data_IF_692334574950
#
_entry.id   IF_692334574950
#
_cell.length_a   1.000
_cell.length_b   1.000
_cell.length_c   1.000
_cell.angle_alpha   90.00
_cell.angle_beta   90.00
_cell.angle_gamma   90.00
#
_symmetry.space_group_name_H-M   'P 1'
#
loop_
_entity.id
_entity.type
_entity.pdbx_description
1 polymer ?
#
# COMPACT_ATOMS: atom_id res chain seq x y z
N UNK A 1 7.16 8.64 26.47
CA UNK A 1 6.81 7.02 26.95
C UNK A 1 5.57 6.37 26.37
N UNK A 2 5.78 5.83 25.15
CA UNK A 2 4.29 5.18 25.06
C UNK A 2 3.60 4.30 25.61
N UNK A 3 2.60 4.25 25.69
CA UNK A 3 1.27 3.61 26.89
C UNK A 3 1.79 1.89 26.57
N UNK A 4 1.01 1.50 27.49
CA UNK A 4 1.24 0.08 27.15
C UNK A 4 0.33 -0.76 26.29
N UNK A 5 -0.95 -0.01 25.94
CA UNK A 5 -1.97 -0.23 24.86
C UNK A 5 -1.04 0.00 23.44
N UNK A 6 -0.06 1.31 23.49
CA UNK A 6 0.62 1.85 22.05
C UNK A 6 1.80 0.56 21.63
N UNK A 7 2.13 0.05 22.80
CA UNK A 7 3.18 -1.09 22.40
C UNK A 7 2.43 -2.95 22.18
N UNK A 8 1.18 -2.80 22.59
CA UNK A 8 0.60 -4.29 22.48
C UNK A 8 -0.15 -3.59 21.06
N UNK A 9 -0.48 -3.04 20.48
CA UNK A 9 -0.88 -2.41 19.36
C UNK A 9 0.28 -2.64 18.00
N UNK A 10 1.34 -1.79 18.30
CA UNK A 10 2.07 -2.07 17.92
C UNK A 10 2.91 -3.42 17.70
N UNK A 11 3.16 -3.98 18.33
CA UNK A 11 3.05 -5.88 18.27
C UNK A 11 2.31 -6.83 17.87
N UNK A 12 1.10 -6.19 17.42
CA UNK A 12 0.13 -7.31 16.79
C UNK A 12 0.38 -6.39 15.38
N UNK A 13 0.88 -5.10 15.38
CA UNK A 13 0.54 -4.46 13.89
C UNK A 13 1.99 -5.40 12.95
N UNK A 14 2.73 -5.36 13.92
CA UNK A 14 4.31 -5.83 13.18
C UNK A 14 3.82 -7.37 13.33
N UNK A 15 3.73 -7.55 13.82
CA UNK A 15 3.64 -9.34 13.55
C UNK A 15 1.94 -10.01 12.43
N UNK A 16 1.30 -8.74 12.18
CA UNK A 16 0.32 -9.14 11.06
C UNK A 16 0.28 -8.50 9.83
N UNK A 17 1.17 -7.18 9.95
CA UNK A 17 1.12 -6.54 8.25
C UNK A 17 2.58 -6.26 8.36
N UNK A 18 3.23 -6.49 7.19
CA UNK A 18 4.02 -5.39 6.69
C UNK A 18 3.96 -4.21 6.09
N UNK A 19 4.31 -2.88 6.82
CA UNK A 19 4.62 -1.38 6.11
C UNK A 19 4.88 -0.81 5.52
N UNK A 20 4.93 -0.60 4.48
CA UNK A 20 5.70 0.05 3.54
C UNK A 20 5.21 1.30 3.04
N UNK A 21 5.73 2.50 3.40
CA UNK A 21 5.62 3.77 3.32
C UNK A 21 6.17 4.38 1.99
N UNK A 22 4.76 4.78 1.20
CA UNK A 22 4.48 5.06 -0.50
C UNK A 22 4.60 6.45 -0.81
N UNK A 23 5.83 7.05 -1.06
CA UNK A 23 5.69 8.72 -1.68
C UNK A 23 5.98 8.75 -2.87
N UNK A 24 4.56 9.44 -3.43
CA UNK A 24 4.51 9.44 -4.80
C UNK A 24 4.41 10.65 -5.03
N UNK A 25 5.51 11.63 -6.01
CA UNK A 25 5.75 12.89 -6.67
C UNK A 25 4.59 13.52 -7.26
N UNK A 26 4.12 14.60 -7.43
CA UNK A 26 3.10 15.23 -7.98
C UNK A 26 3.62 15.50 -9.58
N UNK A 27 4.45 15.84 -9.94
CA UNK A 27 5.16 16.09 -11.23
C UNK A 27 5.71 14.74 -11.78
N UNK A 28 5.42 13.37 -10.99
CA UNK A 28 5.90 12.48 -12.17
C UNK A 28 4.57 11.22 -11.97
N UNK A 29 4.60 10.98 -13.07
CA UNK A 29 3.56 10.18 -12.90
C UNK A 29 3.96 8.32 -12.57
N UNK A 30 3.45 7.47 -11.75
CA UNK A 30 1.97 8.04 -11.63
C UNK A 30 1.65 8.62 -10.39
N UNK A 31 0.44 9.83 -10.74
CA UNK A 31 0.60 10.53 -9.48
C UNK A 31 -0.73 9.80 -8.43
N UNK A 32 -0.77 10.65 -7.20
CA UNK A 32 -1.54 9.84 -6.49
C UNK A 32 -2.98 9.82 -7.08
N UNK A 33 -3.52 11.22 -7.73
CA UNK A 33 -5.12 11.31 -7.96
C UNK A 33 -5.00 10.30 -9.47
N UNK A 34 -4.29 10.28 -10.49
CA UNK A 34 -3.92 8.91 -11.54
C UNK A 34 -4.53 7.95 -10.45
N UNK A 35 -3.55 7.25 -9.31
CA UNK A 35 -3.71 5.73 -8.89
C UNK A 35 -5.02 5.60 -7.81
N UNK A 36 -5.56 6.76 -7.47
CA UNK A 36 -6.88 6.42 -7.27
C UNK A 36 -8.37 7.05 -8.06
N UNK A 37 -8.02 7.34 -9.37
CA UNK A 37 -8.76 7.30 -10.07
C UNK A 37 -9.02 5.88 -10.73
N UNK A 38 -7.63 5.32 -11.23
CA UNK A 38 -7.57 3.71 -11.29
C UNK A 38 -8.07 2.77 -10.94
N UNK A 39 -7.96 2.99 -8.89
CA UNK A 39 -8.30 1.86 -8.04
C UNK A 39 -10.23 2.16 -8.05
N UNK A 40 -10.35 3.86 -7.90
CA UNK A 40 -12.64 3.43 -8.45
C UNK A 40 -12.75 3.30 -9.46
N UNK A 41 -12.13 3.08 -10.60
CA UNK A 41 -12.65 2.67 -11.68
C UNK A 41 -12.73 0.94 -11.32
N UNK A 42 -11.57 0.19 -10.40
CA UNK A 42 -12.05 -1.17 -10.51
C UNK A 42 -12.80 -1.54 -9.39
N UNK A 43 -13.25 -0.26 -8.23
CA UNK A 43 -13.96 -0.11 -7.32
C UNK A 43 -13.50 -0.55 -6.55
N UNK A 44 -12.30 -0.54 -6.42
CA UNK A 44 -11.24 -0.99 -5.34
C UNK A 44 -10.64 -0.16 -4.65
N UNK A 45 -10.33 -0.50 -3.57
CA UNK A 45 -8.91 0.58 -2.29
C UNK A 45 -7.75 1.27 -3.18
N UNK A 46 -7.79 2.31 -2.89
CA UNK A 46 -6.06 2.19 -3.59
C UNK A 46 -4.91 1.60 -2.94
N UNK A 47 -5.09 1.12 -1.86
CA UNK A 47 -3.84 0.43 -1.28
C UNK A 47 -4.11 -1.14 -1.53
N UNK A 48 -5.61 -1.66 -1.86
CA UNK A 48 -5.56 -2.71 -2.69
C UNK A 48 -5.31 -2.85 -4.05
N UNK A 49 -5.48 -1.65 -5.01
CA UNK A 49 -4.94 -1.56 -6.29
C UNK A 49 -3.48 -1.52 -6.79
N UNK A 50 -2.78 -0.61 -5.15
CA UNK A 50 -1.52 -0.50 -5.48
C UNK A 50 -0.77 -2.70 -5.02
N UNK A 51 -1.30 -2.93 -4.06
CA UNK A 51 -0.86 -4.04 -4.26
C UNK A 51 -0.81 -5.28 -4.96
N UNK A 52 -2.41 -5.40 -5.64
CA UNK A 52 -2.37 -5.75 -7.26
C UNK A 52 -1.73 -5.42 -7.91
N UNK A 53 -1.12 -4.15 -8.30
CA UNK A 53 -0.29 -3.95 -9.40
C UNK A 53 1.02 -4.64 -9.12
N UNK A 54 1.18 -4.62 -7.74
CA UNK A 54 2.53 -4.81 -7.75
C UNK A 54 2.66 -6.33 -7.68
N UNK A 55 1.72 -7.49 -7.16
CA UNK A 55 1.93 -8.74 -7.44
C UNK A 55 2.20 -8.97 -8.84
N UNK A 56 1.15 -8.11 -9.48
CA UNK A 56 1.15 -8.66 -11.00
C UNK A 56 2.27 -8.73 -11.36
N UNK A 57 3.26 -7.27 -11.32
CA UNK A 57 4.52 -6.98 -11.74
C UNK A 57 5.58 -8.34 -11.27
N UNK A 58 5.72 -8.73 -9.92
CA UNK A 58 6.31 -9.66 -9.61
C UNK A 58 5.96 -11.03 -10.23
N UNK A 59 4.88 -11.60 -10.72
CA UNK A 59 4.53 -12.80 -10.86
C UNK A 59 4.98 -12.55 -12.69
N UNK A 60 5.05 -11.47 -13.46
CA UNK A 60 5.14 -11.46 -14.81
C UNK A 60 7.16 -11.97 -15.11
N UNK A 61 7.63 -11.64 -13.87
CA UNK A 61 8.84 -12.10 -13.76
C UNK A 61 9.34 -13.05 -13.41
N UNK A 62 8.56 -14.23 -12.85
CA UNK A 62 8.74 -15.22 -12.93
C UNK A 62 8.33 -16.25 -13.86
N UNK A 63 9.39 -16.44 -14.86
CA UNK A 63 8.98 -17.51 -15.81
C UNK A 63 8.30 -19.08 -15.32
#
# INVERSE_FOLDING_TARGET
>A
MGTARTKANNKWNAKAYDRVNLVLKKDTSPTKDEVQAAADAEGVSLNAYIVAAISQQLNKEKP
#
